data_IF_346210109809
#
_entry.id   IF_346210109809
#
_cell.length_a   1.000
_cell.length_b   1.000
_cell.length_c   1.000
_cell.angle_alpha   90.00
_cell.angle_beta   90.00
_cell.angle_gamma   90.00
#
_symmetry.space_group_name_H-M   'P 1'
#
loop_
_entity.id
_entity.type
_entity.pdbx_description
1 polymer ?
#
# COMPACT_ATOMS: atom_id res chain seq x y z
N UNK A 1 15.58 11.58 -7.13
CA UNK A 1 14.74 10.67 -6.30
C UNK A 1 14.78 9.27 -6.93
N UNK A 2 15.06 8.68 -6.99
CA UNK A 2 14.70 7.25 -7.84
C UNK A 2 13.31 6.71 -7.86
N UNK A 3 12.57 7.37 -8.71
CA UNK A 3 11.60 6.14 -8.72
C UNK A 3 11.67 4.64 -8.19
N UNK A 4 10.67 4.70 -7.55
CA UNK A 4 10.33 3.42 -7.10
C UNK A 4 9.90 2.37 -8.46
N UNK A 5 10.90 1.23 -8.57
CA UNK A 5 10.43 0.66 -10.18
C UNK A 5 9.67 -0.26 -9.10
N UNK A 6 8.00 0.13 -9.19
CA UNK A 6 6.65 -0.85 -8.95
C UNK A 6 7.01 -1.84 -9.78
N UNK A 7 7.35 -3.56 -9.11
CA UNK A 7 7.26 -4.58 -10.16
C UNK A 7 5.80 -4.31 -10.89
N UNK A 8 6.04 -4.54 -11.89
CA UNK A 8 4.37 -5.13 -12.58
C UNK A 8 4.22 -6.39 -12.69
N UNK A 9 2.96 -6.96 -12.61
CA UNK A 9 3.06 -8.19 -12.68
C UNK A 9 1.94 -8.59 -14.36
N UNK A 10 2.26 -9.68 -14.68
CA UNK A 10 1.85 -9.79 -15.83
C UNK A 10 1.63 -11.59 -16.52
N UNK A 11 0.64 -11.41 -17.28
CA UNK A 11 0.24 -13.22 -18.22
C UNK A 11 0.68 -12.71 -19.57
N UNK A 12 1.37 -14.60 -19.47
CA UNK A 12 1.50 -14.11 -21.37
C UNK A 12 3.39 -13.87 -21.47
N UNK A 13 3.44 -13.26 -22.19
CA UNK A 13 4.83 -12.40 -22.97
C UNK A 13 4.98 -11.66 -22.00
N UNK A 14 6.76 -11.78 -21.75
CA UNK A 14 7.47 -10.90 -21.14
C UNK A 14 7.14 -9.71 -21.89
N UNK A 15 7.49 -8.17 -20.62
CA UNK A 15 6.88 -6.75 -20.96
C UNK A 15 8.20 -6.70 -21.46
N UNK A 16 8.67 -5.84 -22.78
CA UNK A 16 9.71 -5.20 -23.60
C UNK A 16 10.99 -5.05 -22.50
N UNK A 17 10.57 -4.41 -21.21
CA UNK A 17 11.50 -3.80 -20.33
C UNK A 17 12.06 -5.32 -19.02
N UNK A 18 11.31 -6.10 -19.56
CA UNK A 18 12.02 -7.47 -18.87
C UNK A 18 11.53 -7.59 -17.09
N UNK A 19 11.07 -6.39 -17.12
CA UNK A 19 10.54 -6.47 -15.35
C UNK A 19 9.61 -6.77 -14.84
N UNK A 20 9.30 -7.90 -13.66
CA UNK A 20 7.94 -8.08 -13.21
C UNK A 20 7.59 -9.44 -12.81
N UNK A 21 6.33 -10.00 -12.56
CA UNK A 21 6.30 -11.23 -11.68
C UNK A 21 5.36 -11.81 -12.76
N UNK A 22 5.95 -12.99 -13.33
CA UNK A 22 4.82 -14.00 -14.17
C UNK A 22 3.67 -15.01 -13.96
N UNK A 23 2.66 -14.09 -14.17
CA UNK A 23 1.70 -14.82 -13.47
C UNK A 23 1.21 -16.38 -14.06
N UNK A 24 1.02 -17.10 -13.43
CA UNK A 24 0.70 -18.27 -13.95
C UNK A 24 -0.89 -18.47 -14.20
N UNK A 25 -1.24 -18.83 -16.08
CA UNK A 25 -2.30 -19.21 -16.33
C UNK A 25 -3.21 -19.32 -15.58
N UNK A 26 -4.88 -18.89 -15.86
CA UNK A 26 -5.79 -20.24 -15.10
C UNK A 26 -5.89 -20.42 -13.32
N UNK A 27 -5.21 -19.57 -12.84
CA UNK A 27 -5.22 -20.17 -11.16
C UNK A 27 -5.97 -19.23 -10.72
N UNK A 28 -6.49 -19.60 -9.03
CA UNK A 28 -7.10 -18.84 -8.00
C UNK A 28 -6.59 -17.34 -8.30
N UNK A 29 -7.29 -16.81 -7.82
CA UNK A 29 -7.05 -15.42 -7.44
C UNK A 29 -6.20 -15.06 -6.60
N UNK A 30 -6.60 -15.92 -5.30
CA UNK A 30 -5.27 -15.90 -4.65
C UNK A 30 -3.27 -15.97 -4.44
N UNK A 31 -3.69 -17.35 -5.89
CA UNK A 31 -2.24 -17.42 -5.87
C UNK A 31 -1.72 -16.38 -7.28
N UNK A 32 -2.44 -15.41 -8.08
CA UNK A 32 -2.11 -14.27 -8.05
C UNK A 32 -1.64 -13.23 -7.50
N UNK A 33 -2.50 -12.81 -6.57
CA UNK A 33 -2.02 -11.92 -4.84
C UNK A 33 -0.95 -12.55 -4.86
N UNK A 34 -0.32 -13.77 -4.27
CA UNK A 34 0.72 -14.03 -3.85
C UNK A 34 1.69 -13.60 -5.08
N UNK A 35 1.98 -13.81 -6.10
CA UNK A 35 2.93 -13.96 -7.47
C UNK A 35 2.57 -12.35 -7.94
N UNK A 36 1.90 -11.81 -7.38
CA UNK A 36 1.90 -10.02 -7.98
C UNK A 36 2.80 -9.48 -6.87
N UNK A 37 2.91 -10.45 -5.31
CA UNK A 37 3.01 -9.24 -4.06
C UNK A 37 2.28 -8.64 -3.86
N UNK A 38 0.82 -9.15 -3.75
CA UNK A 38 -0.58 -8.23 -3.69
C UNK A 38 -1.21 -8.80 -2.49
N UNK A 39 -1.09 -10.21 -1.78
CA UNK A 39 -1.48 -10.50 -0.93
C UNK A 39 -1.17 -10.02 0.65
N UNK A 40 -1.36 -9.16 0.80
CA UNK A 40 -1.71 -7.60 1.54
C UNK A 40 -2.62 -7.04 1.70
N UNK A 41 -3.43 -6.57 3.14
CA UNK A 41 -4.23 -5.93 2.69
C UNK A 41 -3.14 -4.40 3.29
N UNK A 42 -4.63 -3.00 3.08
CA UNK A 42 -4.26 -1.93 3.36
C UNK A 42 -4.90 -1.62 4.48
N UNK A 43 -4.47 -1.32 5.44
CA UNK A 43 -5.00 -1.13 6.72
C UNK A 43 -4.69 0.93 7.18
N UNK A 44 -5.21 0.80 8.42
CA UNK A 44 -5.23 2.46 8.23
C UNK A 44 -5.15 2.80 9.95
N UNK A 45 -4.82 3.76 10.42
CA UNK A 45 -5.03 4.47 11.89
C UNK A 45 -5.01 5.89 11.92
N UNK A 46 -5.24 6.23 13.28
CA UNK A 46 -5.39 8.00 13.25
C UNK A 46 -3.72 8.30 12.93
N UNK A 47 -3.71 9.31 12.57
CA UNK A 47 -2.05 10.41 12.48
C UNK A 47 -2.02 11.09 13.67
N UNK A 48 -1.10 11.35 14.17
CA UNK A 48 -0.62 11.75 15.79
C UNK A 48 0.65 12.52 15.43
N UNK A 49 0.65 13.61 15.91
CA UNK A 49 2.26 14.29 15.36
C UNK A 49 2.85 14.74 17.21
N UNK A 50 4.25 15.31 17.03
CA UNK A 50 4.94 15.26 18.30
C UNK A 50 5.17 16.72 18.01
N UNK A 51 5.03 17.62 19.31
CA UNK A 51 5.18 19.10 18.77
C UNK A 51 5.97 19.21 20.39
N UNK A 52 6.82 20.62 20.79
CA UNK A 52 6.89 21.12 21.78
C UNK A 52 5.81 21.97 22.36
N UNK A 53 5.88 22.25 23.65
CA UNK A 53 4.69 22.99 23.96
C UNK A 53 5.42 24.31 24.31
N UNK A 54 5.24 25.19 24.82
CA UNK A 54 5.83 26.52 24.99
C UNK A 54 6.63 26.51 26.31
N UNK A 55 6.88 25.25 27.21
CA UNK A 55 7.95 24.90 28.53
C UNK A 55 9.17 23.93 27.87
N UNK A 56 8.71 23.66 26.38
CA UNK A 56 9.34 23.15 25.74
C UNK A 56 9.41 21.48 25.78
N UNK A 57 8.85 21.10 26.28
CA UNK A 57 8.15 19.83 26.66
C UNK A 57 7.45 18.99 25.22
N UNK A 58 7.82 17.52 25.07
CA UNK A 58 7.15 17.07 24.39
C UNK A 58 5.71 16.66 24.28
N UNK A 59 4.95 16.65 23.35
CA UNK A 59 3.45 16.37 23.56
C UNK A 59 3.04 15.73 22.34
N UNK A 60 2.24 14.71 22.24
CA UNK A 60 1.24 14.11 21.38
C UNK A 60 -0.20 14.74 21.00
N UNK A 61 0.14 15.31 19.74
CA UNK A 61 -1.25 15.49 19.41
C UNK A 61 -1.91 15.10 18.08
N UNK A 62 -3.37 14.66 18.21
CA UNK A 62 -3.99 14.06 17.44
C UNK A 62 -3.91 14.84 15.98
N UNK A 63 -4.25 14.57 14.98
CA UNK A 63 -4.40 14.87 13.62
C UNK A 63 -5.75 14.19 13.20
N UNK A 64 -7.04 15.02 13.58
CA UNK A 64 -7.87 14.07 13.63
C UNK A 64 -8.82 13.53 12.40
N UNK A 65 -8.56 14.93 11.43
CA UNK A 65 -8.87 15.02 9.77
C UNK A 65 -8.34 14.09 9.21
N UNK A 66 -7.29 13.61 9.49
CA UNK A 66 -5.94 12.46 8.57
C UNK A 66 -5.96 11.34 9.45
N UNK A 67 -6.23 9.88 8.65
CA UNK A 67 -5.52 9.06 9.11
C UNK A 67 -3.93 8.12 7.75
N UNK A 68 -3.31 7.72 8.55
CA UNK A 68 -2.33 6.82 7.99
C UNK A 68 -2.77 5.56 7.43
N UNK A 69 -2.58 5.79 5.90
CA UNK A 69 -2.71 3.89 5.47
C UNK A 69 -1.15 3.39 5.37
N UNK A 70 -1.20 2.07 5.98
CA UNK A 70 -0.37 1.61 5.30
C UNK A 70 -0.28 -0.25 5.06
N UNK A 71 0.52 -0.64 4.81
CA UNK A 71 0.51 -2.68 4.41
C UNK A 71 0.19 -3.09 5.74
N UNK A 72 0.02 -4.58 5.70
CA UNK A 72 -1.03 -5.31 6.64
C UNK A 72 0.60 -5.95 7.62
N UNK A 73 1.40 -6.30 6.18
CA UNK A 73 2.58 -7.52 6.10
C UNK A 73 3.63 -6.99 7.02
N UNK A 74 4.22 -5.10 6.47
CA UNK A 74 5.61 -5.18 6.65
C UNK A 74 5.46 -3.60 7.49
N UNK A 75 3.42 -3.40 7.63
CA UNK A 75 3.29 -1.82 8.21
C UNK A 75 3.86 -0.39 7.33
N UNK A 76 4.78 -0.51 6.40
CA UNK A 76 4.99 -0.24 5.06
C UNK A 76 4.21 0.98 5.30
N UNK A 77 3.96 2.63 5.45
CA UNK A 77 3.90 3.18 5.06
C UNK A 77 3.31 3.72 3.86
N UNK A 78 2.07 3.27 2.94
CA UNK A 78 1.58 4.37 2.17
C UNK A 78 1.17 5.54 1.21
N UNK A 79 0.07 6.05 2.23
CA UNK A 79 0.10 7.68 2.07
C UNK A 79 -0.67 7.81 3.65
N UNK A 80 -0.91 9.33 3.08
CA UNK A 80 -2.00 9.78 4.35
C UNK A 80 -2.90 10.53 4.05
N UNK A 81 -3.90 10.09 4.37
CA UNK A 81 -5.04 10.31 3.40
C UNK A 81 -6.48 10.97 4.95
N UNK A 82 -7.22 11.87 4.50
CA UNK A 82 -8.32 12.05 5.02
C UNK A 82 -9.36 10.90 5.31
N UNK A 83 -10.10 10.98 6.67
CA UNK A 83 -10.76 9.95 7.11
C UNK A 83 -11.81 9.35 6.12
N UNK A 84 -12.26 10.64 5.20
CA UNK A 84 -13.54 10.28 4.09
C UNK A 84 -12.93 9.53 2.67
N UNK A 85 -11.52 8.94 2.17
CA UNK A 85 -11.02 8.76 1.46
C UNK A 85 -11.37 7.57 1.52
N UNK A 86 -11.57 6.89 0.44
CA UNK A 86 -12.54 5.38 -0.19
C UNK A 86 -10.76 4.80 -0.93
N UNK A 87 -10.41 3.74 0.37
CA UNK A 87 -9.14 2.63 -0.26
C UNK A 87 -9.85 1.57 -1.09
N UNK A 88 -8.97 1.37 -2.16
CA UNK A 88 -8.96 0.07 -3.02
C UNK A 88 -8.83 -1.37 -2.67
N UNK A 89 -8.55 -1.97 -1.87
CA UNK A 89 -7.53 -2.98 -1.63
C UNK A 89 -7.07 -3.65 -2.81
N UNK A 90 -5.76 -3.98 -2.49
CA UNK A 90 -4.81 -4.75 -4.15
C UNK A 90 -5.70 -6.22 -4.20
N UNK A 91 -6.12 -6.91 -3.55
CA UNK A 91 -7.03 -8.26 -4.08
C UNK A 91 -7.72 -7.44 -4.99
N UNK A 92 -8.83 -6.55 -4.65
CA UNK A 92 -10.17 -6.15 -5.67
C UNK A 92 -9.22 -5.19 -6.62
N UNK A 93 -8.20 -5.31 -7.08
CA UNK A 93 -7.58 -4.69 -8.41
C UNK A 93 -7.50 -5.86 -9.03
N UNK A 94 -6.81 -6.85 -8.76
CA UNK A 94 -6.67 -8.77 -9.37
C UNK A 94 -7.49 -8.66 -10.09
N UNK A 95 -9.14 -8.64 -9.09
CA UNK A 95 -10.53 -9.05 -9.89
C UNK A 95 -10.88 -8.40 -11.33
N UNK A 96 -10.34 -6.84 -11.63
CA UNK A 96 -9.95 -6.48 -13.02
C UNK A 96 -9.11 -6.67 -14.03
N UNK A 97 -8.49 -7.85 -13.66
CA UNK A 97 -6.59 -8.61 -14.64
C UNK A 97 -7.21 -8.68 -15.59
#
# INVERSE_FOLDING_TARGET
>A
MAHQLEQMAYVGETPWHGLGNQLSPHQPIEVWAQQAGMDWRIESSDVSYMAKNDRGQSIILPYEEQRVLYRSDTHAPLSVVSQRFQEVQPKEILEFV
#
